data_IF_812812229520
#
_entry.id   IF_812812229520
#
_cell.length_a   1.000
_cell.length_b   1.000
_cell.length_c   1.000
_cell.angle_alpha   90.00
_cell.angle_beta   90.00
_cell.angle_gamma   90.00
#
_symmetry.space_group_name_H-M   'P 1'
#
loop_
_entity.id
_entity.type
_entity.pdbx_description
1 polymer ?
#
# COMPACT_ATOMS: atom_id res chain seq x y z
N UNK A 1 -10.82 -15.80 18.39
CA UNK A 1 -9.92 -15.37 18.47
C UNK A 1 -8.61 -15.74 17.53
N UNK A 2 -8.85 -16.95 17.15
CA UNK A 2 -7.68 -16.99 16.04
C UNK A 2 -8.20 -16.77 14.78
N UNK A 3 -9.52 -16.56 14.27
CA UNK A 3 -9.69 -16.30 13.24
C UNK A 3 -9.64 -14.63 13.14
N UNK A 4 -10.01 -13.67 14.11
CA UNK A 4 -9.61 -12.56 13.80
C UNK A 4 -7.91 -12.39 13.56
N UNK A 5 -7.52 -12.80 14.50
CA UNK A 5 -5.68 -12.69 13.87
C UNK A 5 -5.31 -13.47 12.66
N UNK A 6 -5.88 -14.65 11.85
CA UNK A 6 -6.14 -15.03 10.76
C UNK A 6 -6.40 -13.38 9.83
N UNK A 7 -7.41 -13.13 10.26
CA UNK A 7 -8.26 -11.80 9.04
C UNK A 7 -7.44 -11.02 9.61
N UNK A 8 -6.66 -10.29 10.99
CA UNK A 8 -6.12 -9.32 10.07
C UNK A 8 -4.92 -9.33 10.07
N UNK A 9 -4.32 -10.44 9.89
CA UNK A 9 -2.91 -10.37 9.05
C UNK A 9 -3.08 -10.50 7.93
N UNK A 10 -4.18 -11.43 7.15
CA UNK A 10 -4.42 -11.08 5.18
C UNK A 10 -5.14 -9.67 5.34
N UNK A 11 -5.72 -9.00 6.23
CA UNK A 11 -5.90 -7.59 5.99
C UNK A 11 -3.80 -6.42 5.61
N UNK A 12 -3.23 -7.40 6.28
CA UNK A 12 -2.21 -6.08 6.77
C UNK A 12 -1.42 -6.49 5.32
N UNK A 13 -1.57 -8.00 5.41
CA UNK A 13 -0.31 -8.82 4.00
C UNK A 13 -1.10 -8.02 2.75
N UNK A 14 -2.00 -8.18 2.72
CA UNK A 14 -2.90 -7.56 1.30
C UNK A 14 -2.68 -6.20 1.49
N UNK A 15 -2.41 -4.73 2.42
CA UNK A 15 -2.84 -3.71 2.26
C UNK A 15 -1.12 -3.42 1.99
N UNK A 16 0.16 -4.20 2.39
CA UNK A 16 1.44 -3.93 2.05
C UNK A 16 1.72 -4.48 0.89
N UNK A 17 1.23 -5.37 0.16
CA UNK A 17 1.56 -5.51 -1.17
C UNK A 17 2.99 -6.54 -1.58
N UNK A 18 3.68 -7.20 -0.73
CA UNK A 18 5.09 -7.62 -0.67
C UNK A 18 5.46 -8.20 -1.93
N UNK A 19 4.67 -8.65 -2.40
CA UNK A 19 4.74 -9.35 -4.07
C UNK A 19 5.15 -8.98 -5.03
N UNK A 20 3.90 -7.02 -4.84
CA UNK A 20 4.32 -5.98 -5.95
C UNK A 20 5.98 -5.54 -5.30
N UNK A 21 5.64 -5.12 -4.75
CA UNK A 21 6.56 -4.14 -3.54
C UNK A 21 7.97 -4.63 -4.36
N UNK A 22 8.06 -5.87 -3.52
CA UNK A 22 9.85 -6.50 -3.45
C UNK A 22 10.26 -6.34 -5.04
N UNK A 23 9.85 -7.02 -5.98
CA UNK A 23 10.29 -6.99 -7.45
C UNK A 23 10.14 -5.69 -7.29
N UNK A 24 9.48 -4.87 -7.70
CA UNK A 24 9.17 -3.72 -7.74
C UNK A 24 10.65 -2.70 -7.17
N UNK A 25 10.76 -2.92 -6.24
CA UNK A 25 11.92 -2.44 -5.22
C UNK A 25 13.35 -2.99 -6.24
N UNK A 26 13.58 -4.13 -6.05
CA UNK A 26 14.78 -4.59 -6.99
C UNK A 26 14.97 -4.16 -8.59
N UNK A 27 14.15 -4.22 -9.11
CA UNK A 27 14.08 -3.71 -10.49
C UNK A 27 14.55 -2.08 -10.55
N UNK A 28 13.78 -1.49 -9.74
CA UNK A 28 14.76 -0.26 -9.97
C UNK A 28 16.17 0.19 -8.68
N UNK A 29 16.42 -1.08 -8.27
CA UNK A 29 17.72 -0.87 -7.12
C UNK A 29 19.08 -1.37 -8.16
N UNK A 30 18.63 -2.56 -9.08
CA UNK A 30 19.34 -3.34 -9.51
C UNK A 30 20.97 -2.94 -10.15
N UNK A 31 20.90 -1.58 -10.46
CA UNK A 31 21.95 -1.32 -11.28
C UNK A 31 23.07 -0.11 -9.62
N UNK A 32 22.04 -0.15 -8.78
CA UNK A 32 22.56 0.71 -7.67
C UNK A 32 23.52 -0.07 -6.73
N UNK A 33 24.48 0.39 -5.85
CA UNK A 33 25.56 -0.14 -5.02
C UNK A 33 24.96 -0.19 -3.35
N UNK A 34 25.41 -1.38 -2.86
CA UNK A 34 24.65 -1.64 -1.40
C UNK A 34 24.04 -0.38 -0.41
N UNK A 35 25.04 0.94 -0.71
CA UNK A 35 25.39 2.18 0.01
C UNK A 35 24.16 2.68 -0.74
N UNK A 36 23.93 3.04 -2.00
CA UNK A 36 22.85 3.68 -2.47
C UNK A 36 21.60 3.52 -2.33
N UNK A 37 21.63 1.96 -2.63
CA UNK A 37 20.24 1.22 -2.28
C UNK A 37 19.48 1.31 -1.16
N UNK A 38 20.61 1.43 -0.03
CA UNK A 38 19.93 1.42 1.66
C UNK A 38 19.58 2.99 1.51
N UNK A 39 20.01 3.93 0.80
CA UNK A 39 19.55 5.56 1.12
C UNK A 39 18.12 5.30 0.25
N UNK A 40 18.19 4.50 -0.70
CA UNK A 40 16.72 4.41 -1.40
C UNK A 40 15.83 3.83 -0.69
N UNK A 41 15.75 2.99 0.10
CA UNK A 41 14.77 2.14 0.74
C UNK A 41 14.62 2.90 2.34
N UNK A 42 15.60 4.13 2.69
CA UNK A 42 15.85 5.25 3.71
C UNK A 42 14.51 6.02 3.35
N UNK A 43 14.66 6.65 2.28
CA UNK A 43 13.71 7.65 1.55
C UNK A 43 12.35 7.07 1.14
N UNK A 44 12.15 5.76 0.65
CA UNK A 44 10.97 5.22 0.58
C UNK A 44 10.13 5.14 1.83
N UNK A 45 11.03 4.62 2.82
CA UNK A 45 9.99 4.37 4.04
C UNK A 45 9.72 5.55 4.01
N UNK A 46 10.70 6.59 4.47
CA UNK A 46 9.92 8.06 4.84
C UNK A 46 8.93 9.00 4.44
N UNK A 47 8.86 8.71 3.21
CA UNK A 47 7.80 8.73 1.79
C UNK A 47 6.93 8.04 2.26
N UNK A 48 6.88 6.85 2.46
CA UNK A 48 5.54 6.25 2.67
C UNK A 48 4.96 6.61 4.34
N UNK A 49 6.11 6.67 4.85
CA UNK A 49 5.44 7.12 6.69
C UNK A 49 4.81 8.43 6.06
N UNK A 50 5.15 9.59 5.69
CA UNK A 50 4.66 10.77 5.35
C UNK A 50 3.08 10.66 4.36
N UNK A 51 3.27 9.99 3.39
CA UNK A 51 2.16 9.63 3.09
C UNK A 51 1.31 9.04 3.73
N UNK A 52 1.46 7.70 4.46
CA UNK A 52 0.62 7.55 5.70
C UNK A 52 0.02 8.17 6.39
N UNK A 53 0.72 9.09 7.34
CA UNK A 53 0.60 9.84 8.33
C UNK A 53 -0.16 10.91 7.79
N UNK A 54 -0.16 11.43 6.78
CA UNK A 54 -0.88 12.53 5.99
C UNK A 54 -2.42 12.15 6.11
N UNK A 55 -3.01 10.41 5.74
CA UNK A 55 -3.98 9.92 5.33
C UNK A 55 -4.78 9.99 6.90
N UNK A 56 -3.52 9.32 7.93
CA UNK A 56 -4.29 8.84 8.89
C UNK A 56 -5.19 10.13 9.43
N UNK A 57 -4.77 11.33 9.52
CA UNK A 57 -5.03 12.87 9.80
C UNK A 57 -5.66 13.13 9.02
N UNK A 58 -5.74 13.48 7.92
CA UNK A 58 -6.42 14.36 6.94
C UNK A 58 -7.62 13.63 6.20
N UNK A 59 -7.58 12.17 6.36
CA UNK A 59 -8.55 11.34 5.29
C UNK A 59 -9.66 11.13 6.01
N UNK A 60 -9.70 11.29 7.12
CA UNK A 60 -11.36 11.33 7.35
C UNK A 60 -12.12 12.91 7.41
N UNK A 61 -10.85 13.85 7.72
CA UNK A 61 -11.69 15.19 6.91
C UNK A 61 -11.84 15.11 5.57
N UNK A 62 -11.08 14.75 4.81
CA UNK A 62 -11.53 14.16 3.48
C UNK A 62 -12.72 13.80 3.17
N UNK A 63 -13.00 12.66 3.52
CA UNK A 63 -13.89 12.05 3.53
C UNK A 63 -15.56 12.55 3.86
N UNK A 64 -15.08 13.29 5.13
CA UNK A 64 -16.07 14.37 5.47
C UNK A 64 -16.57 15.08 4.52
N UNK A 65 -15.47 16.03 3.91
CA UNK A 65 -15.70 17.09 2.94
C UNK A 65 -16.28 16.50 1.51
N UNK A 66 -16.45 15.54 1.40
CA UNK A 66 -16.75 14.66 -0.15
C UNK A 66 -18.02 13.76 0.48
N UNK A 67 -18.37 14.01 1.41
CA UNK A 67 -19.67 13.26 1.98
C UNK A 67 -20.03 11.91 1.85
N UNK A 68 -18.44 11.18 1.97
CA UNK A 68 -18.51 9.77 1.69
C UNK A 68 -18.50 9.15 2.57
N UNK A 69 -19.62 8.17 3.33
CA UNK A 69 -18.92 7.33 4.22
C UNK A 69 -18.01 6.17 4.08
N UNK A 70 -17.33 6.29 5.42
CA UNK A 70 -15.87 5.13 5.10
C UNK A 70 -16.08 3.80 4.57
N UNK A 71 -17.05 3.02 5.00
CA UNK A 71 -17.64 2.02 3.93
C UNK A 71 -17.58 1.91 2.53
N UNK A 72 -18.26 2.88 2.08
CA UNK A 72 -18.04 3.43 0.72
C UNK A 72 -17.16 3.30 0.33
N UNK A 73 -15.84 4.23 0.73
CA UNK A 73 -14.57 4.50 0.79
C UNK A 73 -13.18 3.41 0.37
N UNK A 74 -13.96 2.29 1.64
CA UNK A 74 -13.58 0.96 1.78
C UNK A 74 -13.45 0.13 0.73
N UNK A 75 -15.01 -0.03 0.32
CA UNK A 75 -15.52 -0.46 -0.70
C UNK A 75 -14.28 -0.07 -2.53
N UNK A 76 -15.16 1.19 -2.47
CA UNK A 76 -14.52 1.37 -3.67
C UNK A 76 -12.25 1.55 -3.85
N UNK A 77 -11.52 1.73 -2.28
CA UNK A 77 -10.44 1.18 -2.62
C UNK A 77 -10.13 -0.29 -2.84
N UNK A 78 -11.06 -1.55 -2.14
CA UNK A 78 -11.20 -2.58 -2.52
C UNK A 78 -11.44 -2.60 -4.04
N UNK A 79 -12.17 -2.30 -4.70
CA UNK A 79 -12.26 -2.52 -6.28
C UNK A 79 -10.83 -1.96 -6.91
N UNK A 80 -10.03 -0.51 -6.45
CA UNK A 80 -8.78 -0.02 -7.09
C UNK A 80 -8.08 -1.14 -6.74
N UNK A 81 -7.91 -1.77 -5.81
CA UNK A 81 -6.71 -3.26 -5.51
C UNK A 81 -7.00 -4.12 -6.66
N UNK A 82 -8.48 -4.52 -6.07
CA UNK A 82 -8.69 -5.63 -7.51
C UNK A 82 -8.48 -5.35 -8.65
N UNK A 83 -8.61 -4.21 -9.30
CA UNK A 83 -8.50 -4.05 -10.87
C UNK A 83 -7.23 -4.02 -11.18
N UNK A 84 -6.09 -3.47 -9.93
CA UNK A 84 -4.59 -3.57 -10.19
C UNK A 84 -4.41 -4.71 -10.42
N UNK A 85 -4.54 -5.73 -9.49
CA UNK A 85 -4.13 -6.72 -9.35
C UNK A 85 -4.74 -7.75 -9.91
N UNK A 86 -5.90 -7.78 -11.19
CA UNK A 86 -6.82 -8.42 -12.23
C UNK A 86 -5.77 -8.04 -13.75
N UNK A 87 -5.63 -6.88 -13.53
CA UNK A 87 -4.61 -6.18 -15.00
C UNK A 87 -3.12 -6.72 -14.65
N UNK A 88 -2.29 -6.87 -13.84
CA UNK A 88 -1.14 -7.47 -13.48
C UNK A 88 -1.46 -8.88 -13.73
N UNK A 89 -2.11 -9.59 -13.74
CA UNK A 89 -2.31 -10.82 -13.66
C UNK A 89 -2.91 -11.48 -15.17
N UNK A 90 -3.42 -10.29 -16.04
CA UNK A 90 -3.54 -10.81 -17.33
C UNK A 90 -2.22 -9.99 -18.19
N UNK A 91 -1.66 -9.63 -18.08
CA UNK A 91 -0.39 -8.78 -18.68
C UNK A 91 0.88 -9.22 -18.05
N UNK A 92 0.70 -10.79 -17.62
CA UNK A 92 1.67 -12.13 -17.63
C UNK A 92 1.12 -13.14 -18.73
#
# INVERSE_FOLDING_TARGET
MLTALVTQFVLIWAVIDPIGSVPVYLSQTQRLTAQQRRLVAFKAIAIATGVLLFFIIGGQMLLEAIQIPLPAFQAAGGLVAYFGAFRTAISV
#
